data_IF_279883582688
#
_entry.id   IF_279883582688
#
_cell.length_a   1.000
_cell.length_b   1.000
_cell.length_c   1.000
_cell.angle_alpha   90.00
_cell.angle_beta   90.00
_cell.angle_gamma   90.00
#
_symmetry.space_group_name_H-M   'P 1'
#
loop_
_entity.id
_entity.type
_entity.pdbx_description
1 polymer ?
#
# COMPACT_ATOMS: atom_id res chain seq x y z
N UNK A 1 -25.87 -5.22 -11.25
CA UNK A 1 -25.34 -6.40 -10.15
C UNK A 1 -23.80 -6.13 -10.03
N UNK A 2 -23.20 -6.39 -9.09
CA UNK A 2 -21.97 -6.62 -9.25
C UNK A 2 -21.39 -7.86 -9.49
N UNK A 3 -20.55 -8.41 -10.30
CA UNK A 3 -20.31 -9.47 -10.92
C UNK A 3 -18.72 -9.85 -10.38
N UNK A 4 -18.30 -10.86 -9.35
CA UNK A 4 -16.78 -11.30 -9.61
C UNK A 4 -16.08 -11.96 -11.05
N UNK A 5 -14.41 -11.57 -11.20
CA UNK A 5 -13.57 -10.89 -10.39
C UNK A 5 -14.25 -9.51 -11.21
N UNK A 6 -14.89 -8.79 -10.28
CA UNK A 6 -14.44 -7.21 -10.52
C UNK A 6 -12.91 -6.49 -11.47
N UNK A 7 -11.89 -7.15 -10.79
CA UNK A 7 -10.70 -7.04 -11.55
C UNK A 7 -9.93 -8.22 -12.31
N UNK A 8 -10.45 -8.97 -13.36
CA UNK A 8 -9.54 -9.78 -13.91
C UNK A 8 -8.23 -9.87 -14.08
N UNK A 9 -7.15 -11.14 -13.38
CA UNK A 9 -6.14 -11.08 -13.64
C UNK A 9 -5.52 -10.51 -12.54
N UNK A 10 -3.96 -9.91 -12.53
CA UNK A 10 -3.09 -10.07 -11.37
C UNK A 10 -3.62 -8.25 -10.52
N UNK A 11 -3.97 -8.73 -10.10
CA UNK A 11 -4.41 -7.26 -8.50
C UNK A 11 -4.88 -7.74 -7.55
N UNK A 12 -3.41 -8.39 -6.88
CA UNK A 12 -3.90 -8.90 -5.78
C UNK A 12 -3.41 -7.61 -4.46
N UNK A 13 -3.60 -7.62 -3.11
CA UNK A 13 -4.18 -7.17 -2.25
C UNK A 13 -4.85 -5.83 -2.40
N UNK A 14 -5.91 -5.83 -2.63
CA UNK A 14 -6.83 -4.63 -2.66
C UNK A 14 -7.17 -3.85 -1.84
N UNK A 15 -6.78 -2.61 -1.92
CA UNK A 15 -7.36 -1.16 -1.15
C UNK A 15 -7.98 -0.43 -1.73
N UNK A 16 -9.10 -0.27 -0.83
CA UNK A 16 -10.35 0.53 -1.79
C UNK A 16 -10.16 1.94 -0.91
N UNK A 17 -10.42 2.87 -1.91
CA UNK A 17 -10.37 4.16 -1.33
C UNK A 17 -12.01 5.22 -1.72
N UNK A 18 -12.71 6.12 -1.60
CA UNK A 18 -13.74 6.81 -1.92
C UNK A 18 -13.56 8.07 -1.83
N UNK A 19 -13.90 8.93 -2.61
CA UNK A 19 -13.82 10.71 -2.58
C UNK A 19 -14.43 10.95 -3.54
N UNK A 20 -15.86 10.99 -2.69
CA UNK A 20 -16.96 11.87 -3.49
C UNK A 20 -17.48 10.72 -3.80
N UNK A 21 -17.56 11.08 -5.23
CA UNK A 21 -18.40 9.65 -6.40
C UNK A 21 -17.54 8.82 -7.29
N UNK A 22 -16.44 8.70 -6.45
CA UNK A 22 -14.97 8.10 -7.12
C UNK A 22 -15.02 6.83 -6.22
N UNK A 23 -14.76 5.68 -6.64
CA UNK A 23 -14.09 5.20 -5.90
C UNK A 23 -12.44 4.52 -6.68
N UNK A 24 -11.45 3.87 -5.98
CA UNK A 24 -9.98 3.93 -6.01
C UNK A 24 -9.87 2.52 -5.69
N UNK A 25 -9.01 1.60 -6.37
CA UNK A 25 -8.39 0.62 -5.77
C UNK A 25 -7.10 0.39 -6.31
N UNK A 26 -6.32 0.24 -5.02
CA UNK A 26 -5.09 0.18 -5.36
C UNK A 26 -4.42 -1.26 -4.76
N UNK A 27 -3.79 -1.61 -5.90
CA UNK A 27 -2.87 -3.46 -5.48
C UNK A 27 -1.46 -2.99 -5.67
N UNK A 28 -0.95 -4.72 -4.91
CA UNK A 28 -0.05 -4.80 -5.09
C UNK A 28 0.80 -5.26 -6.77
N UNK A 29 2.25 -4.72 -6.45
CA UNK A 29 2.85 -5.56 -7.70
C UNK A 29 4.02 -6.13 -7.55
N UNK A 30 4.38 -6.30 -6.33
CA UNK A 30 5.29 -7.20 -6.03
C UNK A 30 6.50 -6.71 -6.64
N UNK A 31 7.52 -7.54 -7.18
CA UNK A 31 9.00 -7.17 -8.09
C UNK A 31 8.54 -6.37 -9.54
N UNK A 32 7.10 -6.40 -9.87
CA UNK A 32 7.34 -6.09 -11.10
C UNK A 32 7.48 -4.35 -10.97
N UNK A 33 8.10 -3.25 -11.97
CA UNK A 33 8.15 -2.36 -12.02
C UNK A 33 6.81 -1.47 -13.06
N UNK A 34 6.31 -0.59 -13.27
CA UNK A 34 5.89 0.18 -12.08
C UNK A 34 5.16 -0.31 -10.69
N UNK A 35 5.11 0.30 -9.62
CA UNK A 35 4.39 -0.31 -8.76
C UNK A 35 3.15 0.44 -8.43
N UNK A 36 2.65 -0.39 -7.85
CA UNK A 36 1.08 0.28 -7.37
C UNK A 36 0.23 0.79 -8.54
N UNK A 37 -0.68 -0.40 -8.93
CA UNK A 37 -2.09 0.36 -9.80
C UNK A 37 -2.80 0.27 -9.37
N UNK A 38 -3.29 1.90 -9.81
CA UNK A 38 -4.51 2.35 -9.49
C UNK A 38 -5.50 1.75 -10.11
N UNK A 39 -6.58 1.36 -10.08
CA UNK A 39 -7.91 1.30 -10.94
C UNK A 39 -8.84 2.45 -10.25
N UNK A 40 -9.75 2.49 -11.37
CA UNK A 40 -10.92 3.73 -10.93
C UNK A 40 -12.41 3.08 -11.15
N UNK A 41 -13.35 3.78 -10.68
CA UNK A 41 -15.05 3.81 -10.80
C UNK A 41 -15.68 4.02 -10.26
N UNK A 42 -16.84 5.11 -10.99
CA UNK A 42 -17.83 5.74 -9.85
C UNK A 42 -19.01 4.90 -10.11
N UNK A 43 -19.56 3.16 -10.11
CA UNK A 43 -20.52 2.69 -10.26
C UNK A 43 -20.25 1.55 -9.24
N UNK A 44 -18.45 0.86 -8.60
CA UNK A 44 -18.29 -0.55 -8.15
C UNK A 44 -18.65 -1.62 -9.41
N UNK A 45 -18.59 -0.96 -10.69
CA UNK A 45 -18.87 -2.36 -11.26
C UNK A 45 -18.24 -2.00 -12.98
N UNK A 46 -17.74 -0.64 -13.27
CA UNK A 46 -17.06 -0.45 -14.68
C UNK A 46 -15.75 -0.26 -13.85
N UNK A 47 -14.72 -0.91 -14.12
CA UNK A 47 -13.71 -0.64 -13.62
C UNK A 47 -12.09 -0.05 -14.56
N UNK A 48 -11.41 0.82 -14.56
CA UNK A 48 -10.40 1.29 -15.46
C UNK A 48 -9.34 1.44 -15.16
N UNK A 49 -7.93 1.07 -15.23
CA UNK A 49 -6.87 1.46 -14.57
C UNK A 49 -6.42 2.99 -15.29
N UNK A 50 -6.22 3.37 -14.05
CA UNK A 50 -5.62 4.53 -14.28
C UNK A 50 -4.14 5.01 -14.90
N UNK A 51 -3.37 4.21 -14.09
CA UNK A 51 -1.55 4.09 -13.96
C UNK A 51 -0.99 3.37 -12.56
N UNK A 52 0.34 3.94 -12.68
CA UNK A 52 0.79 3.72 -11.48
C UNK A 52 1.27 4.70 -10.82
N UNK A 53 1.28 4.20 -9.48
CA UNK A 53 2.06 5.74 -8.56
C UNK A 53 3.38 5.34 -8.54
N UNK A 54 3.88 4.42 -8.39
CA UNK A 54 5.10 3.72 -8.02
C UNK A 54 6.06 4.32 -9.11
N UNK A 55 6.23 5.17 -10.14
CA UNK A 55 6.68 5.06 -11.38
C UNK A 55 8.04 5.77 -11.52
N UNK A 56 8.90 6.32 -10.58
CA UNK A 56 10.18 7.03 -10.49
C UNK A 56 10.64 6.01 -9.71
N UNK A 57 12.10 6.25 -9.62
CA UNK A 57 13.09 5.68 -9.42
C UNK A 57 13.31 6.02 -7.98
N UNK A 58 13.02 7.36 -7.63
CA UNK A 58 12.73 8.06 -6.22
C UNK A 58 11.40 7.34 -5.27
N UNK A 59 10.78 7.05 -5.99
CA UNK A 59 9.56 6.50 -5.41
C UNK A 59 9.14 5.26 -5.28
N UNK A 60 10.17 4.38 -6.18
CA UNK A 60 10.57 2.64 -5.71
C UNK A 60 11.58 2.31 -6.43
N UNK A 61 12.50 1.66 -5.43
CA UNK A 61 14.02 0.60 -6.14
C UNK A 61 13.44 -0.55 -6.04
N UNK A 62 13.48 -1.24 -7.08
CA UNK A 62 13.86 -2.51 -6.86
C UNK A 62 14.55 -3.53 -7.10
N UNK A 63 15.93 -2.72 -7.19
CA UNK A 63 17.18 -3.71 -7.21
C UNK A 63 17.28 -4.32 -6.18
N UNK A 64 17.17 -6.03 -6.54
CA UNK A 64 17.64 -6.51 -5.88
C UNK A 64 16.84 -7.46 -5.03
N UNK A 65 15.36 -6.97 -5.24
CA UNK A 65 14.56 -7.66 -4.20
C UNK A 65 13.88 -9.01 -5.14
N UNK A 66 13.64 -10.14 -3.98
CA UNK A 66 13.47 -11.35 -4.36
C UNK A 66 12.39 -11.34 -5.25
N UNK A 67 12.09 -12.79 -6.24
CA UNK A 67 11.35 -13.30 -6.88
C UNK A 67 9.83 -12.71 -5.05
N UNK A 68 9.08 -12.51 -5.47
CA UNK A 68 7.46 -12.34 -4.92
C UNK A 68 8.06 -11.17 -3.59
N UNK A 69 9.06 -10.56 -3.68
CA UNK A 69 9.20 -9.59 -2.83
C UNK A 69 8.36 -8.06 -3.40
N UNK A 70 9.56 -7.25 -3.14
CA UNK A 70 8.94 -5.79 -3.80
C UNK A 70 7.78 -5.30 -3.22
N UNK A 71 7.06 -4.53 -3.92
CA UNK A 71 5.78 -3.66 -3.69
C UNK A 71 4.61 -4.64 -2.84
N UNK A 72 4.40 -4.99 -1.58
CA UNK A 72 3.65 -6.21 -0.92
C UNK A 72 2.04 -5.20 -0.64
N UNK A 73 1.20 -5.61 -0.35
CA UNK A 73 0.06 -4.66 0.10
C UNK A 73 0.24 -3.40 0.08
N UNK A 74 -0.46 -2.31 -0.11
CA UNK A 74 -0.54 -0.71 -0.72
C UNK A 74 -1.98 -0.87 0.46
N UNK A 75 -2.08 0.52 1.18
CA UNK A 75 -3.57 1.09 1.76
C UNK A 75 -3.13 2.43 0.99
N UNK A 76 -4.44 2.33 0.32
CA UNK A 76 -4.52 3.98 -0.68
C UNK A 76 -5.76 4.68 0.64
N UNK A 77 -5.96 6.03 1.32
CA UNK A 77 -6.69 6.47 1.70
C UNK A 77 -6.72 8.21 1.29
N UNK A 78 -7.84 8.68 1.60
CA UNK A 78 -7.95 10.35 1.11
C UNK A 78 -8.12 11.15 2.83
N UNK A 79 -7.91 12.19 3.07
CA UNK A 79 -8.19 13.01 4.22
C UNK A 79 -7.73 14.22 3.80
N UNK A 80 -8.62 15.76 3.69
CA UNK A 80 -8.97 16.61 3.61
C UNK A 80 -8.11 17.30 2.49
N UNK A 81 -8.01 16.80 1.44
CA UNK A 81 -7.91 16.77 0.06
C UNK A 81 -6.14 16.55 -0.37
N UNK A 82 -5.92 15.35 0.39
CA UNK A 82 -4.76 14.71 0.15
C UNK A 82 -5.22 13.45 -0.03
N UNK A 83 -4.41 12.19 -0.52
CA UNK A 83 -4.27 10.98 -0.82
C UNK A 83 -3.11 10.88 -0.06
N UNK A 84 -3.36 9.88 0.78
CA UNK A 84 -1.86 9.20 1.28
C UNK A 84 -2.38 7.73 0.99
N UNK A 85 -0.71 7.31 0.32
CA UNK A 85 -0.12 5.57 0.00
C UNK A 85 0.83 5.58 1.07
N UNK A 86 0.48 4.10 1.87
CA UNK A 86 1.01 3.77 2.55
C UNK A 86 1.50 1.78 1.21
N UNK A 87 3.12 1.86 1.59
CA UNK A 87 3.47 0.67 1.05
C UNK A 87 4.68 0.00 1.57
N UNK A 88 5.05 -0.85 1.15
CA UNK A 88 5.74 -1.82 2.14
C UNK A 88 7.11 -2.54 0.34
N UNK A 89 8.15 -2.16 0.96
CA UNK A 89 9.14 -2.74 -0.14
C UNK A 89 9.90 -4.01 0.32
N UNK A 90 9.45 -5.20 -0.02
CA UNK A 90 10.14 -6.01 0.36
C UNK A 90 11.43 -6.39 -0.09
N UNK A 91 12.72 -6.79 0.78
CA UNK A 91 14.00 -6.90 0.18
C UNK A 91 13.88 -8.72 0.64
N UNK A 92 13.56 -9.08 1.68
CA UNK A 92 14.14 -10.04 2.26
C UNK A 92 12.50 -10.77 2.98
N UNK A 93 12.65 -11.83 2.78
CA UNK A 93 10.93 -12.36 2.96
C UNK A 93 10.89 -13.81 3.82
N UNK A 94 12.19 -14.74 3.03
CA UNK A 94 12.51 -16.10 3.79
C UNK A 94 12.68 -16.40 4.71
N UNK A 95 13.84 -15.52 5.25
CA UNK A 95 14.64 -15.86 6.88
C UNK A 95 13.80 -15.39 7.73
N UNK A 96 14.56 -16.03 9.05
CA UNK A 96 13.91 -15.43 10.18
C UNK A 96 14.02 -14.04 10.27
N UNK A 97 15.25 -13.45 9.66
CA UNK A 97 15.39 -11.56 9.56
C UNK A 97 14.79 -11.22 8.20
N UNK A 98 13.55 -10.46 8.53
CA UNK A 98 12.96 -9.76 7.96
C UNK A 98 13.63 -8.50 7.15
N UNK A 99 13.39 -7.92 5.88
CA UNK A 99 13.63 -6.67 5.41
C UNK A 99 12.78 -6.38 5.02
N UNK A 100 11.61 -5.62 5.45
CA UNK A 100 10.34 -4.91 4.94
C UNK A 100 10.16 -3.51 5.28
N UNK A 101 11.16 -2.70 4.97
CA UNK A 101 10.76 -1.08 5.11
C UNK A 101 9.50 -0.54 4.49
N UNK A 102 8.63 0.14 5.30
CA UNK A 102 7.51 0.69 5.16
C UNK A 102 7.96 2.29 4.85
N UNK A 103 6.45 2.69 3.69
CA UNK A 103 6.62 3.90 3.37
C UNK A 103 5.50 4.50 3.39
N UNK A 104 5.02 5.98 3.77
CA UNK A 104 4.48 7.01 3.23
C UNK A 104 4.86 7.94 1.89
N UNK A 105 3.96 8.31 1.11
CA UNK A 105 3.91 9.35 0.30
C UNK A 105 2.59 9.77 0.12
N UNK A 106 2.74 11.05 -0.16
CA UNK A 106 1.23 11.75 -0.15
C UNK A 106 1.11 12.83 -1.80
N UNK A 107 0.04 13.11 -2.00
CA UNK A 107 -0.41 13.78 -3.32
C UNK A 107 -2.03 14.54 -2.81
N UNK A 108 -1.61 15.78 -3.79
CA UNK A 108 -3.26 16.21 -3.88
C UNK A 108 -4.00 15.27 -5.16
N UNK A 109 -3.35 15.09 -5.97
CA UNK A 109 -3.65 14.07 -7.10
C UNK A 109 -3.07 12.53 -7.51
N UNK A 110 -3.83 11.66 -8.20
CA UNK A 110 -3.63 10.64 -8.43
C UNK A 110 -2.16 10.75 -9.09
N UNK A 111 -2.57 11.54 -10.07
CA UNK A 111 -1.47 10.98 -11.58
C UNK A 111 -0.23 11.81 -10.28
N UNK A 112 -0.09 12.42 -9.89
CA UNK A 112 0.95 13.57 -8.86
C UNK A 112 0.82 14.72 -9.03
N UNK A 113 2.08 15.41 -8.69
CA UNK A 113 3.16 14.49 -8.28
C UNK A 113 3.37 14.67 -6.85
N UNK A 114 3.51 12.90 -6.84
CA UNK A 114 3.82 12.23 -5.19
C UNK A 114 4.93 13.14 -4.70
N UNK A 115 4.99 13.24 -3.13
CA UNK A 115 6.13 13.79 -2.50
C UNK A 115 7.08 12.50 -2.43
N UNK A 116 8.61 12.58 -2.04
CA UNK A 116 9.46 11.62 -1.62
C UNK A 116 8.84 10.94 -0.24
N UNK A 117 9.05 9.17 -0.80
CA UNK A 117 8.71 8.47 0.24
C UNK A 117 9.45 9.15 1.55
N UNK A 118 8.64 8.64 2.70
CA UNK A 118 8.69 9.16 4.34
C UNK A 118 9.35 7.67 4.97
N UNK A 119 9.89 7.17 5.15
CA UNK A 119 10.39 6.09 5.84
C UNK A 119 9.77 5.98 7.26
N UNK A 120 8.91 5.14 7.92
CA UNK A 120 8.25 4.98 8.91
C UNK A 120 9.27 3.76 9.66
N UNK A 121 8.81 2.77 9.27
CA UNK A 121 9.54 1.70 10.25
C UNK A 121 9.92 0.32 9.37
N UNK A 122 10.76 -0.76 9.56
CA UNK A 122 10.90 -1.79 8.90
C UNK A 122 10.76 -3.29 9.93
N UNK A 123 9.32 -2.90 10.74
CA UNK A 123 9.21 -3.66 11.63
C UNK A 123 8.05 -5.12 11.24
N UNK A 124 7.54 -4.83 9.89
CA UNK A 124 6.43 -5.71 9.14
C UNK A 124 6.03 -5.15 7.82
N UNK A 125 4.68 -5.19 7.84
CA UNK A 125 4.17 -5.55 6.51
C UNK A 125 2.73 -5.05 6.51
N UNK A 126 2.52 -4.77 5.31
CA UNK A 126 0.71 -4.47 5.33
C UNK A 126 0.60 -3.42 5.95
N UNK A 127 0.56 -2.36 5.51
CA UNK A 127 0.18 -1.08 5.99
C UNK A 127 -0.66 -0.50 6.30
N UNK A 128 -1.16 0.21 6.96
CA UNK A 128 -2.27 1.26 7.01
C UNK A 128 -2.25 2.38 7.58
N UNK A 129 -3.32 3.64 7.00
CA UNK A 129 -3.31 5.03 7.36
C UNK A 129 -4.94 5.02 8.36
N UNK A 130 -5.03 5.20 9.32
CA UNK A 130 -6.37 5.98 10.03
C UNK A 130 -6.23 7.18 10.46
N UNK A 131 -7.36 7.84 10.02
CA UNK A 131 -7.23 9.47 10.30
C UNK A 131 -8.49 9.24 11.35
N UNK A 132 -8.32 10.25 12.35
CA UNK A 132 -8.57 10.16 13.58
C UNK A 132 -9.50 11.63 12.92
N UNK A 133 -10.63 11.63 13.96
CA UNK A 133 -11.49 13.17 13.96
C UNK A 133 -10.89 14.48 14.45
N UNK A 134 -9.63 13.82 15.53
CA UNK A 134 -8.67 15.15 16.08
C UNK A 134 -8.05 15.54 15.07
N UNK A 135 -7.76 14.91 13.80
CA UNK A 135 -7.09 15.17 12.89
C UNK A 135 -5.58 14.69 13.06
N UNK A 136 -5.35 13.49 14.45
CA UNK A 136 -4.70 12.79 13.73
C UNK A 136 -4.14 11.66 13.35
N UNK A 137 -2.99 10.78 12.68
CA UNK A 137 -2.88 10.12 12.16
C UNK A 137 -2.32 9.13 12.66
N UNK A 138 -2.57 7.81 12.76
CA UNK A 138 -2.37 6.89 13.33
C UNK A 138 -1.63 5.35 12.31
N UNK A 139 -0.34 5.09 12.29
CA UNK A 139 0.05 4.10 11.46
C UNK A 139 -0.06 2.84 11.95
N UNK A 140 -1.14 2.09 11.24
CA UNK A 140 -1.02 0.82 11.37
C UNK A 140 -0.01 -0.36 10.68
N UNK A 141 0.59 -1.62 10.95
CA UNK A 141 1.11 -2.63 10.32
C UNK A 141 1.13 -3.79 11.11
N UNK A 142 1.09 -4.93 10.15
CA UNK A 142 1.39 -6.20 10.73
C UNK A 142 2.83 -6.40 11.24
N UNK A 143 2.89 -6.82 12.44
CA UNK A 143 4.24 -7.47 13.11
C UNK A 143 4.79 -9.01 13.06
N UNK A 144 6.03 -9.30 12.52
CA UNK A 144 6.03 -10.60 12.94
C UNK A 144 6.18 -11.04 14.61
N UNK A 145 6.03 -11.92 15.03
CA UNK A 145 6.28 -12.16 16.42
C UNK A 145 7.29 -13.83 16.43
N UNK A 146 8.49 -13.84 16.52
CA UNK A 146 9.06 -15.07 16.51
C UNK A 146 9.16 -15.23 17.44
N UNK A 147 9.00 -14.98 18.94
CA UNK A 147 8.82 -15.58 19.99
C UNK A 147 8.00 -16.94 20.46
N UNK A 148 8.31 -18.23 20.68
CA UNK A 148 7.90 -19.62 21.08
C UNK A 148 6.65 -19.47 21.74
N UNK A 149 5.97 -19.87 21.42
CA UNK A 149 4.12 -19.82 21.68
C UNK A 149 3.45 -19.20 21.61
N UNK A 150 4.27 -18.04 20.90
CA UNK A 150 2.73 -16.77 20.48
C UNK A 150 2.69 -16.77 18.94
N UNK A 151 1.22 -16.40 18.82
CA UNK A 151 0.81 -16.25 17.79
C UNK A 151 1.93 -15.16 16.60
N UNK A 152 2.31 -15.82 15.06
CA UNK A 152 3.14 -15.28 13.99
C UNK A 152 3.55 -13.94 14.00
N UNK A 153 2.14 -13.38 14.05
CA UNK A 153 1.85 -12.24 13.80
C UNK A 153 0.71 -11.38 14.71
N UNK A 154 1.13 -10.24 14.85
CA UNK A 154 0.68 -9.05 15.71
C UNK A 154 -0.10 -7.71 15.37
N UNK A 155 -0.67 -7.01 15.06
CA UNK A 155 -0.98 -5.23 14.93
C UNK A 155 -0.32 -5.07 15.63
N UNK A 156 0.33 -4.12 15.12
CA UNK A 156 1.12 -2.88 15.71
C UNK A 156 0.53 -1.52 15.35
N UNK A 157 0.30 -0.59 16.10
CA UNK A 157 0.08 1.12 16.16
C UNK A 157 0.88 1.80 16.22
N UNK A 158 0.97 2.71 15.83
CA UNK A 158 1.88 4.13 16.61
C UNK A 158 1.39 5.17 15.79
N UNK A 159 1.40 6.33 16.65
CA UNK A 159 0.92 7.65 16.20
C UNK A 159 2.22 8.37 15.07
N UNK A 160 1.68 9.03 14.29
CA UNK A 160 2.52 9.70 12.81
C UNK A 160 2.09 11.40 13.37
#
# INVERSE_FOLDING_TARGET
MIENPILPGFNPDPSICRVGEDYYIATSTFEWFPGVQIHHSKDLVNWRLLGHVLNEERLLDLRGVPSSGGVWAPALSYYDGIFYLCYTVVHQHESVTKDTPNYLITSRDLSGPWSDPVFINSSGFDPSLFHDVDGKKYWLNMVWDHREGHHPFYLSLIHI
#
